data_IF_292129270952
#
_entry.id   IF_292129270952
#
_cell.length_a   1.000
_cell.length_b   1.000
_cell.length_c   1.000
_cell.angle_alpha   90.00
_cell.angle_beta   90.00
_cell.angle_gamma   90.00
#
_symmetry.space_group_name_H-M   'P 1'
#
loop_
_entity.id
_entity.type
_entity.pdbx_description
1 polymer ?
#
# COMPACT_ATOMS: atom_id res chain seq x y z
N UNK A 1 -14.90 -3.46 22.60
CA UNK A 1 -13.84 -2.91 21.80
C UNK A 1 -12.24 -3.64 22.25
N UNK A 2 -11.16 -3.97 22.00
CA UNK A 2 -10.46 -4.59 22.17
C UNK A 2 -9.34 -3.28 22.68
N UNK A 3 -8.86 -3.55 23.50
CA UNK A 3 -7.84 -2.19 23.94
C UNK A 3 -6.69 -2.74 24.04
N UNK A 4 -5.54 -2.35 23.60
CA UNK A 4 -4.59 -2.81 23.77
C UNK A 4 -3.25 -1.53 24.30
N UNK A 5 -2.41 -2.10 24.86
CA UNK A 5 -1.79 -0.83 25.96
C UNK A 5 -0.25 -0.75 25.35
N UNK A 6 0.30 0.03 24.48
CA UNK A 6 1.51 0.12 24.07
C UNK A 6 2.60 0.95 24.74
N UNK A 7 3.77 0.63 25.20
CA UNK A 7 4.70 1.72 25.63
C UNK A 7 5.71 2.07 24.42
N UNK A 8 5.45 3.18 24.28
CA UNK A 8 6.65 4.08 22.92
C UNK A 8 7.61 4.62 23.91
N UNK A 9 8.89 4.90 23.23
CA UNK A 9 10.04 5.58 23.45
C UNK A 9 9.39 6.96 22.95
N UNK A 10 10.20 8.37 23.45
CA UNK A 10 9.99 9.34 23.40
C UNK A 10 10.40 10.10 21.94
N UNK A 11 10.73 9.44 21.13
CA UNK A 11 11.20 9.70 20.06
C UNK A 11 9.68 9.10 19.33
N UNK A 12 9.73 7.81 19.12
CA UNK A 12 8.41 7.33 18.38
C UNK A 12 6.90 8.03 19.02
N UNK A 13 6.98 8.41 19.87
CA UNK A 13 5.55 9.40 20.32
C UNK A 13 5.60 10.45 19.69
N UNK A 14 6.61 11.38 19.69
CA UNK A 14 6.77 12.48 19.09
C UNK A 14 6.19 12.54 17.42
N UNK A 15 7.09 11.48 17.06
CA UNK A 15 6.24 11.00 15.32
C UNK A 15 4.88 10.81 15.57
N UNK A 16 4.93 10.00 16.17
CA UNK A 16 3.03 9.89 16.28
C UNK A 16 2.22 11.05 16.25
N UNK A 17 2.65 11.58 17.03
CA UNK A 17 2.15 13.03 17.43
C UNK A 17 2.01 13.62 16.45
N UNK A 18 3.04 13.97 15.81
CA UNK A 18 3.53 15.01 14.43
C UNK A 18 2.28 14.42 13.52
N UNK A 19 2.37 12.98 13.09
CA UNK A 19 1.82 12.34 12.23
C UNK A 19 0.37 12.53 12.08
N UNK A 20 -0.12 12.32 13.66
CA UNK A 20 -1.70 12.87 13.95
C UNK A 20 -1.90 14.21 13.16
N UNK A 21 -1.14 14.76 14.08
CA UNK A 21 -1.23 16.77 13.76
C UNK A 21 -1.34 17.13 11.93
N UNK A 22 -0.92 16.25 11.13
CA UNK A 22 -0.54 16.42 10.13
C UNK A 22 -1.82 16.06 9.14
N UNK A 23 -2.16 14.63 9.62
CA UNK A 23 -3.40 14.15 9.35
C UNK A 23 -4.52 14.61 9.72
N UNK A 24 -4.63 15.50 11.09
CA UNK A 24 -5.94 16.17 11.40
C UNK A 24 -6.81 14.97 12.34
N UNK A 25 -5.73 14.06 12.74
CA UNK A 25 -6.24 13.05 13.66
C UNK A 25 -6.11 13.73 15.29
N UNK A 26 -6.84 12.50 15.82
CA UNK A 26 -6.55 12.32 17.55
C UNK A 26 -4.93 11.14 17.17
N UNK A 27 -4.26 11.15 18.27
CA UNK A 27 -2.99 10.41 18.24
C UNK A 27 -3.92 8.59 18.49
N UNK A 28 -4.62 8.77 18.86
CA UNK A 28 -5.38 7.14 19.36
C UNK A 28 -5.92 6.54 17.75
N UNK A 29 -6.52 7.85 17.05
CA UNK A 29 -7.17 7.21 15.53
C UNK A 29 -5.73 7.09 14.57
N UNK A 30 -4.93 8.05 14.81
CA UNK A 30 -3.44 7.62 14.08
C UNK A 30 -2.85 6.25 14.38
N UNK A 31 -2.66 6.18 15.50
CA UNK A 31 -2.66 4.68 15.79
C UNK A 31 -2.80 3.69 15.17
N UNK A 32 -4.53 3.55 15.50
CA UNK A 32 -5.70 2.68 14.86
C UNK A 32 -5.00 2.52 13.38
N UNK A 33 -4.91 3.85 12.95
CA UNK A 33 -5.03 3.45 11.18
C UNK A 33 -3.62 3.21 10.74
N UNK A 34 -2.54 3.64 11.23
CA UNK A 34 -1.16 2.76 11.20
C UNK A 34 -1.16 1.76 11.59
N UNK A 35 -2.12 1.34 12.50
CA UNK A 35 -1.89 -0.26 13.09
C UNK A 35 -2.99 -1.25 11.83
N UNK A 36 -4.54 -0.47 11.12
CA UNK A 36 -5.05 -0.80 10.64
C UNK A 36 -4.40 -1.15 9.09
N UNK A 37 -3.62 -0.11 9.01
CA UNK A 37 -2.65 -0.10 7.53
C UNK A 37 -1.67 -1.09 7.24
N UNK A 38 -0.78 -1.00 8.49
CA UNK A 38 0.49 -2.01 8.89
C UNK A 38 -0.39 -3.96 8.48
N UNK A 39 -1.26 -3.70 9.28
CA UNK A 39 -1.95 -5.52 9.64
C UNK A 39 -3.02 -5.48 7.86
N UNK A 40 -3.30 -4.48 7.42
CA UNK A 40 -3.97 -4.97 5.94
C UNK A 40 -2.97 -5.38 5.05
N UNK A 41 -1.72 -5.86 5.31
CA UNK A 41 -0.76 -7.19 4.48
C UNK A 41 -1.54 -8.34 4.96
N UNK A 42 -1.89 -9.49 4.38
CA UNK A 42 -1.68 -10.04 3.58
C UNK A 42 -3.00 -10.87 2.49
N UNK A 43 -3.78 -9.67 1.83
CA UNK A 43 -4.54 -9.83 0.69
C UNK A 43 -4.60 -9.22 -0.42
N UNK A 44 -3.57 -9.03 -1.04
CA UNK A 44 -2.99 -8.74 -1.97
C UNK A 44 -3.07 -9.98 -3.09
N UNK A 45 -4.60 -10.63 -3.01
CA UNK A 45 -4.72 -11.95 -3.60
C UNK A 45 -3.80 -11.70 -5.22
N UNK A 46 -2.58 -12.92 -5.18
CA UNK A 46 -1.87 -12.88 -6.04
C UNK A 46 -0.34 -11.94 -6.53
N UNK A 47 0.24 -12.49 -6.45
CA UNK A 47 1.42 -11.83 -7.41
C UNK A 47 1.02 -10.39 -8.58
N UNK A 48 2.07 -9.64 -8.91
CA UNK A 48 2.21 -8.96 -9.93
C UNK A 48 1.16 -9.54 -11.35
N UNK A 49 1.62 -10.75 -11.53
CA UNK A 49 0.75 -11.38 -12.61
C UNK A 49 -0.76 -11.16 -12.51
N UNK A 50 -1.35 -11.59 -11.28
CA UNK A 50 -2.64 -11.80 -10.61
C UNK A 50 -3.26 -10.44 -11.00
N UNK A 51 -2.66 -9.21 -9.92
CA UNK A 51 -3.07 -8.22 -10.54
C UNK A 51 -3.14 -7.39 -11.93
N UNK A 52 -2.31 -7.94 -12.68
CA UNK A 52 -2.11 -7.31 -14.25
C UNK A 52 -3.81 -8.49 -14.73
N UNK A 53 -3.94 -9.70 -14.72
CA UNK A 53 -4.61 -10.64 -14.84
C UNK A 53 -6.27 -9.79 -14.42
N UNK A 54 -6.27 -9.46 -13.25
CA UNK A 54 -7.41 -9.00 -12.77
C UNK A 54 -8.02 -7.55 -13.13
N UNK A 55 -6.89 -7.14 -13.05
CA UNK A 55 -7.04 -5.47 -14.06
C UNK A 55 -7.51 -5.71 -15.40
N UNK A 56 -7.29 -6.78 -16.71
CA UNK A 56 -7.73 -6.70 -17.87
C UNK A 56 -8.90 -7.67 -18.09
N UNK A 57 -9.09 -8.99 -16.85
CA UNK A 57 -9.71 -10.10 -16.90
C UNK A 57 -11.30 -9.34 -16.69
N UNK A 58 -11.56 -8.40 -15.93
CA UNK A 58 -12.99 -7.24 -16.04
C UNK A 58 -13.45 -7.13 -16.91
N UNK A 59 -12.54 -6.59 -18.00
CA UNK A 59 -12.90 -6.43 -19.83
C UNK A 59 -12.81 -7.23 -20.98
N UNK A 60 -12.95 -8.53 -20.33
CA UNK A 60 -12.76 -9.45 -21.38
C UNK A 60 -10.96 -9.99 -21.80
N UNK A 61 -9.68 -9.78 -21.19
CA UNK A 61 -8.97 -9.34 -21.66
C UNK A 61 -8.50 -8.75 -22.51
N UNK A 62 -7.16 -8.32 -22.77
CA UNK A 62 -6.94 -7.28 -23.89
C UNK A 62 -5.73 -7.68 -25.09
N UNK A 63 -6.34 -7.98 -26.00
CA UNK A 63 -5.10 -8.55 -27.08
C UNK A 63 -4.26 -6.92 -27.58
N UNK A 64 -2.82 -7.19 -27.11
CA UNK A 64 -2.14 -5.90 -27.76
C UNK A 64 -1.22 -5.67 -28.86
N UNK A 65 -1.18 -5.24 -30.33
CA UNK A 65 -0.65 -5.39 -31.08
C UNK A 65 0.93 -5.09 -30.63
N UNK A 66 1.91 -6.04 -30.99
CA UNK A 66 3.21 -5.85 -30.71
C UNK A 66 3.38 -4.73 -31.72
N UNK A 67 4.50 -3.64 -30.98
CA UNK A 67 5.19 -2.84 -31.79
C UNK A 67 6.23 -3.46 -32.01
N UNK A 68 6.64 -3.01 -33.89
CA UNK A 68 7.71 -3.13 -34.35
C UNK A 68 9.71 -3.11 -33.50
N UNK A 69 9.93 -4.48 -33.60
CA UNK A 69 10.76 -4.27 -32.27
C UNK A 69 12.29 -3.37 -33.40
N UNK A 70 12.53 -2.21 -32.48
CA UNK A 70 13.84 -1.85 -33.11
C UNK A 70 15.12 -2.23 -32.27
N UNK A 71 16.16 -2.91 -32.64
CA UNK A 71 16.85 -3.03 -32.66
C UNK A 71 17.72 -1.76 -32.50
N UNK A 72 17.84 -1.25 -31.13
CA UNK A 72 19.43 -0.44 -31.03
C UNK A 72 20.53 -0.31 -31.34
N UNK A 73 20.46 -0.66 -32.70
CA UNK A 73 21.86 -1.23 -33.03
C UNK A 73 22.92 0.45 -32.82
N UNK A 74 23.35 0.22 -31.39
CA UNK A 74 24.11 1.44 -31.12
C UNK A 74 25.20 0.79 -31.32
N UNK A 75 26.29 0.92 -32.40
CA UNK A 75 27.58 1.08 -32.72
C UNK A 75 28.86 1.95 -32.29
#
# INVERSE_FOLDING_TARGET
MASITIRLDEQMTEQLRIAAAQNGHSMEDEARQILENALAKVDRAGGLGTRIRNRFGAMGGVELDLPSRSENLSG
#
